data_IF_691422198318
#
_entry.id   IF_691422198318
#
_cell.length_a   1.000
_cell.length_b   1.000
_cell.length_c   1.000
_cell.angle_alpha   90.00
_cell.angle_beta   90.00
_cell.angle_gamma   90.00
#
_symmetry.space_group_name_H-M   'P 1'
#
loop_
_entity.id
_entity.type
_entity.pdbx_description
1 polymer ?
#
# COMPACT_ATOMS: atom_id res chain seq x y z
N UNK A 1 -20.87 19.69 -23.11
CA UNK A 1 -20.74 19.26 -24.21
C UNK A 1 -21.84 18.14 -23.26
N UNK A 2 -22.92 18.26 -24.68
CA UNK A 2 -23.63 16.37 -23.59
C UNK A 2 -22.83 15.04 -24.38
N UNK A 3 -23.02 14.55 -23.63
CA UNK A 3 -23.01 13.03 -24.06
C UNK A 3 -22.47 12.46 -24.77
N UNK A 4 -21.37 11.72 -25.27
CA UNK A 4 -20.64 10.80 -26.32
C UNK A 4 -21.38 9.36 -25.36
N UNK A 5 -22.41 8.85 -25.27
CA UNK A 5 -22.75 7.85 -24.69
C UNK A 5 -22.77 7.08 -26.11
N UNK A 6 -21.84 5.99 -26.14
CA UNK A 6 -22.22 4.91 -26.53
C UNK A 6 -22.59 4.14 -28.00
N UNK A 7 -23.11 4.60 -29.24
CA UNK A 7 -23.34 3.91 -30.10
C UNK A 7 -22.84 2.57 -30.18
N UNK A 8 -23.32 1.80 -29.22
CA UNK A 8 -22.25 -0.17 -29.43
C UNK A 8 -23.57 -0.28 -30.14
N UNK A 9 -23.12 -0.23 -31.72
CA UNK A 9 -23.36 -1.08 -32.97
C UNK A 9 -23.20 -2.30 -32.48
N UNK A 10 -24.43 -3.19 -33.51
CA UNK A 10 -24.84 -4.69 -33.09
C UNK A 10 -23.44 -5.27 -33.38
N UNK A 11 -23.52 -6.72 -32.90
CA UNK A 11 -22.47 -7.82 -33.26
C UNK A 11 -21.12 -7.69 -33.03
N UNK A 12 -20.90 -8.24 -31.63
CA UNK A 12 -19.86 -8.67 -31.99
C UNK A 12 -19.76 -10.53 -30.73
N UNK A 13 -20.92 -10.86 -31.14
CA UNK A 13 -21.34 -12.21 -29.99
C UNK A 13 -20.60 -13.47 -30.10
N UNK A 14 -20.22 -13.72 -29.27
CA UNK A 14 -18.97 -14.85 -29.42
C UNK A 14 -19.80 -15.77 -28.91
N UNK A 15 -20.00 -16.90 -29.75
CA UNK A 15 -20.37 -18.44 -29.40
C UNK A 15 -19.39 -19.61 -29.74
N UNK A 16 -18.88 -19.95 -28.41
CA UNK A 16 -18.18 -21.10 -27.97
C UNK A 16 -18.84 -22.49 -28.34
N UNK A 17 -18.39 -23.09 -29.34
CA UNK A 17 -18.98 -24.65 -29.43
C UNK A 17 -18.11 -25.60 -29.15
N UNK A 18 -18.88 -26.42 -28.33
CA UNK A 18 -17.78 -28.02 -27.41
C UNK A 18 -18.57 -28.70 -28.21
N UNK A 19 -18.02 -30.09 -28.21
CA UNK A 19 -16.51 -30.40 -28.73
C UNK A 19 -16.47 -29.71 -29.99
N UNK A 20 -17.25 -29.24 -31.24
CA UNK A 20 -16.86 -29.41 -32.35
C UNK A 20 -18.20 -27.88 -32.76
N UNK A 21 -17.78 -27.70 -34.17
CA UNK A 21 -18.94 -26.30 -34.33
C UNK A 21 -20.03 -27.42 -34.70
N UNK A 22 -21.08 -26.70 -34.40
CA UNK A 22 -22.45 -27.50 -34.95
C UNK A 22 -22.73 -27.32 -36.67
N UNK A 23 -23.72 -28.39 -36.84
CA UNK A 23 -23.65 -28.71 -38.47
C UNK A 23 -24.43 -27.08 -39.13
N UNK A 24 -25.19 -26.41 -38.28
CA UNK A 24 -25.93 -24.99 -38.48
C UNK A 24 -24.76 -24.09 -38.43
N UNK A 25 -23.76 -24.24 -38.46
CA UNK A 25 -22.39 -23.54 -38.06
C UNK A 25 -22.91 -21.62 -38.53
N UNK A 26 -22.81 -22.11 -40.50
CA UNK A 26 -22.88 -21.12 -41.65
C UNK A 26 -24.10 -20.14 -41.35
N UNK A 27 -25.66 -20.89 -41.21
CA UNK A 27 -26.73 -20.29 -40.44
C UNK A 27 -26.52 -19.32 -39.35
N UNK A 28 -26.09 -19.64 -37.96
CA UNK A 28 -25.88 -19.20 -36.78
C UNK A 28 -25.09 -18.02 -37.43
N UNK A 29 -23.38 -17.91 -37.93
CA UNK A 29 -23.04 -16.88 -38.65
C UNK A 29 -23.67 -15.52 -39.04
N UNK A 30 -24.14 -16.43 -40.05
CA UNK A 30 -25.49 -15.46 -40.86
C UNK A 30 -26.74 -14.64 -39.77
N UNK A 31 -26.56 -14.90 -38.73
CA UNK A 31 -27.56 -14.62 -37.97
C UNK A 31 -27.02 -14.16 -37.01
N UNK A 32 -25.62 -13.35 -37.43
CA UNK A 32 -24.32 -12.45 -36.82
C UNK A 32 -23.63 -12.87 -35.76
N UNK A 33 -23.78 -14.32 -35.29
CA UNK A 33 -22.83 -15.15 -33.95
C UNK A 33 -21.43 -15.45 -34.51
N UNK A 34 -20.16 -14.98 -33.91
CA UNK A 34 -19.29 -15.16 -34.41
C UNK A 34 -18.95 -16.70 -33.21
N UNK A 35 -18.70 -17.76 -34.42
CA UNK A 35 -18.62 -19.06 -33.71
C UNK A 35 -17.00 -19.42 -33.36
N UNK A 36 -16.34 -20.01 -32.36
CA UNK A 36 -15.15 -20.37 -32.11
C UNK A 36 -15.28 -21.74 -31.51
N UNK A 37 -14.62 -22.73 -31.98
CA UNK A 37 -14.45 -24.22 -31.49
C UNK A 37 -13.83 -24.66 -30.03
N UNK A 38 -13.85 -24.74 -29.18
CA UNK A 38 -13.03 -24.68 -27.99
C UNK A 38 -13.65 -26.29 -27.59
N UNK A 39 -12.15 -26.78 -26.82
CA UNK A 39 -12.11 -27.71 -26.48
C UNK A 39 -12.90 -28.50 -25.01
N UNK A 40 -13.26 -27.80 -24.61
CA UNK A 40 -13.81 -27.16 -23.38
C UNK A 40 -14.25 -25.87 -22.82
N UNK A 41 -15.35 -25.52 -22.17
CA UNK A 41 -15.66 -23.90 -22.05
C UNK A 41 -15.72 -23.92 -20.78
N UNK A 42 -14.19 -24.34 -19.79
CA UNK A 42 -13.72 -24.07 -18.61
C UNK A 42 -12.88 -22.88 -18.47
N UNK A 43 -12.33 -22.64 -19.76
CA UNK A 43 -10.92 -21.49 -19.83
C UNK A 43 -11.72 -20.23 -20.09
N UNK A 44 -11.31 -19.19 -19.22
CA UNK A 44 -11.52 -17.69 -18.80
C UNK A 44 -11.73 -16.91 -20.06
N UNK A 45 -12.79 -16.52 -20.91
CA UNK A 45 -13.16 -16.08 -22.03
C UNK A 45 -14.28 -14.41 -21.65
N UNK A 46 -13.85 -13.93 -22.68
CA UNK A 46 -14.40 -12.38 -22.79
C UNK A 46 -16.27 -12.66 -22.21
N UNK A 47 -16.16 -12.23 -20.86
CA UNK A 47 -17.98 -12.09 -20.42
C UNK A 47 -19.39 -11.88 -20.83
N UNK A 48 -18.90 -11.49 -22.40
CA UNK A 48 -19.85 -11.49 -23.13
C UNK A 48 -20.31 -12.94 -23.99
N UNK A 49 -19.50 -13.63 -23.96
CA UNK A 49 -19.25 -14.83 -24.85
C UNK A 49 -20.57 -16.12 -23.94
N UNK A 50 -21.17 -16.58 -25.25
CA UNK A 50 -22.08 -18.06 -24.38
C UNK A 50 -21.37 -19.31 -25.11
N UNK A 51 -21.79 -20.57 -23.96
CA UNK A 51 -21.36 -21.49 -24.54
C UNK A 51 -22.45 -22.19 -25.05
N UNK A 52 -21.88 -23.09 -26.24
CA UNK A 52 -23.05 -24.14 -26.88
C UNK A 52 -22.54 -25.05 -26.79
N UNK A 53 -23.11 -26.36 -25.75
CA UNK A 53 -22.65 -27.54 -25.54
C UNK A 53 -23.07 -28.85 -26.28
N UNK A 54 -22.81 -29.23 -26.73
CA UNK A 54 -23.42 -30.86 -27.99
C UNK A 54 -22.98 -31.87 -26.80
N UNK A 55 -24.42 -32.63 -26.50
CA UNK A 55 -24.14 -33.89 -25.67
C UNK A 55 -24.78 -35.16 -26.86
N UNK A 56 -24.26 -36.17 -27.42
CA UNK A 56 -25.17 -36.76 -28.47
C UNK A 56 -26.22 -37.69 -27.56
N UNK A 57 -26.12 -38.73 -26.49
CA UNK A 57 -26.44 -39.58 -25.58
C UNK A 57 -26.39 -39.46 -24.28
N UNK A 58 -27.26 -39.70 -23.52
CA UNK A 58 -27.41 -39.59 -21.63
C UNK A 58 -26.09 -40.37 -21.19
N UNK A 59 -25.19 -41.44 -21.74
CA UNK A 59 -24.12 -41.52 -21.12
C UNK A 59 -22.97 -40.47 -20.95
N UNK A 60 -22.87 -39.68 -21.92
CA UNK A 60 -22.53 -38.02 -22.05
C UNK A 60 -22.65 -37.43 -21.18
N UNK A 61 -24.17 -36.86 -21.07
CA UNK A 61 -24.65 -36.39 -20.28
C UNK A 61 -24.15 -36.57 -18.64
N UNK A 62 -24.54 -38.14 -18.29
CA UNK A 62 -23.89 -38.71 -17.14
C UNK A 62 -22.75 -38.08 -16.80
N UNK A 63 -21.75 -38.14 -18.03
CA UNK A 63 -19.70 -38.18 -17.53
C UNK A 63 -19.86 -36.49 -17.63
N UNK A 64 -21.17 -35.85 -17.80
CA UNK A 64 -20.87 -34.15 -17.88
C UNK A 64 -21.14 -33.68 -16.37
N UNK A 65 -22.01 -34.47 -15.70
CA UNK A 65 -22.65 -34.23 -14.52
C UNK A 65 -22.06 -34.49 -13.06
N UNK A 66 -20.81 -35.38 -13.97
CA UNK A 66 -20.02 -36.03 -12.86
C UNK A 66 -18.38 -35.21 -12.46
N UNK A 67 -19.03 -33.99 -12.91
CA UNK A 67 -17.69 -33.24 -12.85
C UNK A 67 -18.32 -31.64 -11.63
N UNK A 68 -17.42 -31.08 -11.13
CA UNK A 68 -17.99 -30.44 -10.30
C UNK A 68 -17.21 -28.92 -11.04
N UNK A 69 -16.54 -28.83 -12.00
CA UNK A 69 -16.15 -27.62 -12.37
C UNK A 69 -17.34 -27.03 -13.39
N UNK A 70 -16.97 -25.81 -12.72
CA UNK A 70 -17.86 -24.75 -13.65
C UNK A 70 -17.60 -24.25 -14.47
N UNK A 71 -18.51 -23.88 -15.76
CA UNK A 71 -18.16 -22.96 -16.98
C UNK A 71 -17.51 -21.80 -16.83
N UNK A 72 -17.12 -21.34 -17.74
CA UNK A 72 -16.57 -20.17 -17.75
C UNK A 72 -17.85 -18.70 -18.26
N UNK A 73 -18.37 -19.64 -18.66
CA UNK A 73 -19.61 -18.58 -19.19
C UNK A 73 -20.85 -19.40 -19.62
N UNK A 74 -22.18 -18.47 -19.35
CA UNK A 74 -23.37 -19.18 -19.18
C UNK A 74 -23.79 -20.41 -20.65
N UNK A 75 -23.75 -21.34 -20.51
CA UNK A 75 -23.95 -22.71 -21.38
C UNK A 75 -25.21 -23.14 -21.81
N UNK A 76 -25.91 -23.19 -23.57
CA UNK A 76 -26.80 -23.85 -23.76
C UNK A 76 -26.44 -25.48 -24.33
N UNK A 77 -27.21 -26.17 -23.80
CA UNK A 77 -27.01 -27.80 -23.86
C UNK A 77 -27.53 -27.77 -24.96
N UNK A 78 -27.11 -29.00 -25.96
CA UNK A 78 -27.86 -29.35 -26.94
C UNK A 78 -27.62 -30.83 -26.35
N UNK A 79 -29.17 -31.61 -26.13
CA UNK A 79 -29.25 -33.26 -25.66
C UNK A 79 -30.55 -33.83 -25.73
N UNK A 80 -30.42 -35.22 -25.16
CA UNK A 80 -31.29 -35.99 -24.77
C UNK A 80 -32.21 -35.39 -23.51
N UNK A 81 -33.43 -35.51 -23.09
CA UNK A 81 -33.81 -34.95 -21.82
C UNK A 81 -33.17 -35.51 -20.53
N UNK A 82 -32.51 -34.46 -19.88
CA UNK A 82 -31.58 -35.00 -18.43
C UNK A 82 -32.89 -35.49 -17.50
N UNK A 83 -32.46 -36.66 -16.50
CA UNK A 83 -33.27 -36.98 -15.11
C UNK A 83 -32.65 -35.55 -14.62
N UNK A 84 -33.98 -35.97 -13.32
CA UNK A 84 -33.74 -34.40 -12.13
C UNK A 84 -32.06 -34.26 -11.56
N UNK A 85 -31.48 -35.47 -11.54
CA UNK A 85 -30.65 -35.58 -10.58
C UNK A 85 -29.39 -35.05 -11.56
N UNK A 86 -29.34 -35.11 -12.89
CA UNK A 86 -28.41 -34.63 -13.88
C UNK A 86 -28.30 -33.18 -13.77
N UNK A 87 -29.98 -32.41 -14.53
CA UNK A 87 -30.01 -31.56 -14.22
C UNK A 87 -29.59 -30.93 -13.53
N UNK A 88 -30.05 -30.61 -11.92
CA UNK A 88 -29.52 -29.95 -10.96
C UNK A 88 -28.34 -29.78 -11.06
N UNK A 89 -27.47 -31.15 -11.41
CA UNK A 89 -25.74 -31.02 -11.64
C UNK A 89 -25.09 -30.21 -12.22
N UNK A 90 -25.71 -29.70 -13.64
CA UNK A 90 -25.83 -29.49 -14.59
C UNK A 90 -25.85 -28.07 -14.62
N UNK A 91 -27.06 -27.15 -13.73
CA UNK A 91 -27.51 -25.89 -13.76
C UNK A 91 -26.23 -25.70 -12.56
N UNK A 92 -25.49 -26.32 -11.71
CA UNK A 92 -24.80 -25.95 -10.82
C UNK A 92 -23.39 -25.94 -11.40
N UNK A 93 -23.43 -26.48 -12.39
CA UNK A 93 -21.99 -26.55 -13.82
C UNK A 93 -22.29 -24.96 -14.45
N UNK A 94 -23.20 -24.60 -14.28
CA UNK A 94 -23.67 -23.41 -15.30
C UNK A 94 -24.52 -23.09 -16.85
N UNK A 95 -24.95 -24.23 -17.20
CA UNK A 95 -25.67 -24.74 -18.04
C UNK A 95 -26.98 -24.00 -17.81
N UNK A 96 -27.48 -23.00 -18.43
CA UNK A 96 -28.61 -21.97 -18.04
C UNK A 96 -30.03 -22.38 -18.85
N UNK A 97 -29.64 -22.61 -19.64
CA UNK A 97 -30.52 -23.38 -21.15
C UNK A 97 -30.63 -24.85 -21.45
N UNK A 98 -31.40 -25.49 -21.83
CA UNK A 98 -31.47 -26.78 -22.72
C UNK A 98 -32.30 -27.33 -23.87
N UNK A 99 -32.04 -27.44 -24.62
CA UNK A 99 -32.58 -28.04 -26.16
C UNK A 99 -32.54 -29.57 -26.27
N UNK A 100 -33.53 -29.66 -26.85
CA UNK A 100 -33.34 -31.19 -27.60
C UNK A 100 -32.17 -31.07 -28.89
N UNK A 101 -31.70 -32.01 -28.93
CA UNK A 101 -30.64 -32.20 -30.35
C UNK A 101 -30.89 -31.87 -31.80
N UNK A 102 -31.84 -32.04 -31.97
CA UNK A 102 -32.59 -31.79 -32.82
C UNK A 102 -33.67 -30.72 -33.00
N UNK A 103 -33.16 -29.98 -32.40
CA UNK A 103 -33.91 -28.72 -32.49
C UNK A 103 -33.19 -28.22 -33.85
N UNK A 104 -34.43 -27.38 -34.28
CA UNK A 104 -34.57 -26.86 -35.68
C UNK A 104 -33.87 -25.11 -35.62
N UNK A 105 -33.06 -24.77 -36.27
CA UNK A 105 -32.23 -23.48 -36.30
C UNK A 105 -32.97 -22.15 -35.88
N UNK A 106 -34.18 -22.04 -36.07
CA UNK A 106 -34.67 -20.96 -35.66
C UNK A 106 -35.51 -20.55 -34.61
N UNK A 107 -35.61 -21.83 -33.55
CA UNK A 107 -35.88 -21.91 -32.49
C UNK A 107 -34.26 -22.11 -31.60
N UNK A 108 -33.48 -22.49 -31.81
CA UNK A 108 -32.14 -23.01 -31.46
C UNK A 108 -31.71 -21.02 -31.53
N UNK A 109 -31.64 -20.45 -32.52
CA UNK A 109 -30.75 -19.49 -32.70
C UNK A 109 -32.06 -17.87 -32.00
N UNK A 110 -33.22 -18.25 -31.53
CA UNK A 110 -33.84 -17.64 -30.63
C UNK A 110 -33.60 -17.61 -29.19
N UNK A 111 -33.47 -19.04 -28.66
CA UNK A 111 -33.15 -19.19 -27.43
C UNK A 111 -31.19 -18.53 -27.43
N UNK A 112 -30.45 -18.67 -27.90
CA UNK A 112 -29.36 -18.50 -27.95
C UNK A 112 -29.72 -16.56 -27.70
N UNK A 113 -30.11 -16.34 -28.39
CA UNK A 113 -30.33 -14.96 -28.42
C UNK A 113 -31.07 -14.24 -27.02
N UNK A 114 -32.11 -15.20 -26.67
CA UNK A 114 -32.63 -14.75 -24.83
C UNK A 114 -31.40 -15.44 -24.16
N UNK A 115 -30.41 -16.61 -24.21
CA UNK A 115 -29.10 -16.55 -23.01
C UNK A 115 -28.62 -15.63 -23.20
N UNK A 116 -27.66 -15.42 -24.27
CA UNK A 116 -27.23 -13.42 -24.52
C UNK A 116 -27.77 -12.93 -23.72
N UNK A 117 -29.03 -12.51 -23.65
CA UNK A 117 -29.67 -11.31 -22.70
C UNK A 117 -29.71 -11.59 -21.67
N UNK A 118 -29.74 -13.09 -21.31
CA UNK A 118 -29.68 -13.54 -19.65
C UNK A 118 -28.38 -13.42 -19.32
N UNK A 119 -27.79 -13.57 -20.29
CA UNK A 119 -25.80 -13.57 -19.62
C UNK A 119 -25.09 -11.98 -19.79
N UNK A 120 -25.73 -11.23 -20.22
CA UNK A 120 -25.88 -9.51 -20.25
C UNK A 120 -25.95 -9.27 -18.61
N UNK A 121 -27.56 -9.28 -18.56
CA UNK A 121 -28.29 -9.23 -17.62
C UNK A 121 -27.73 -9.37 -16.04
N UNK A 122 -26.89 -10.83 -15.85
CA UNK A 122 -26.67 -11.48 -14.89
C UNK A 122 -25.63 -10.68 -14.52
N UNK A 123 -24.01 -10.72 -15.47
CA UNK A 123 -23.02 -9.98 -15.43
C UNK A 123 -23.06 -8.76 -14.80
N UNK A 124 -24.40 -7.61 -15.59
CA UNK A 124 -24.59 -6.75 -15.08
C UNK A 124 -24.68 -6.41 -13.71
N UNK A 125 -25.71 -7.18 -13.12
CA UNK A 125 -26.40 -7.47 -11.65
C UNK A 125 -24.94 -7.67 -10.70
N UNK A 126 -24.36 -8.38 -10.94
CA UNK A 126 -22.69 -9.23 -10.59
C UNK A 126 -22.06 -8.00 -10.38
N UNK A 127 -21.69 -7.00 -11.52
CA UNK A 127 -20.75 -5.98 -11.20
C UNK A 127 -21.61 -4.89 -10.11
N UNK A 128 -23.03 -4.83 -10.63
CA UNK A 128 -23.13 -4.02 -9.73
C UNK A 128 -23.31 -4.05 -8.48
N UNK A 129 -23.21 -5.19 -7.87
CA UNK A 129 -23.31 -5.74 -6.57
C UNK A 129 -21.74 -5.48 -5.96
N UNK A 130 -20.75 -5.94 -7.00
CA UNK A 130 -19.27 -5.88 -6.49
C UNK A 130 -19.22 -4.87 -6.33
N UNK A 131 -19.65 -3.29 -7.20
CA UNK A 131 -19.24 -2.00 -6.98
C UNK A 131 -19.75 -1.64 -5.76
N UNK A 132 -21.43 -2.40 -5.04
CA UNK A 132 -21.34 -1.71 -4.39
C UNK A 132 -21.27 -2.00 -2.59
N UNK A 133 -20.64 -3.67 -2.93
CA UNK A 133 -19.11 -3.93 -1.87
C UNK A 133 -18.42 -3.27 -1.98
N UNK A 134 -18.17 -2.95 -2.80
CA UNK A 134 -16.42 -2.44 -3.24
C UNK A 134 -16.20 -0.55 -2.20
N UNK A 135 -17.34 0.28 -2.86
CA UNK A 135 -18.12 1.32 -2.45
C UNK A 135 -18.14 0.93 -0.89
N UNK A 136 -18.71 0.34 0.01
CA UNK A 136 -19.09 -0.21 1.76
C UNK A 136 -17.65 -0.28 1.93
N UNK A 137 -16.60 -1.30 1.65
CA UNK A 137 -15.54 -1.16 1.82
C UNK A 137 -14.67 -0.34 1.87
N UNK A 138 -14.27 0.16 1.05
CA UNK A 138 -13.75 1.98 0.89
C UNK A 138 -14.23 3.02 2.28
N UNK A 139 -15.65 3.03 2.18
CA UNK A 139 -16.01 3.81 2.93
C UNK A 139 -16.10 3.21 5.19
N UNK A 140 -15.96 1.98 5.21
CA UNK A 140 -15.97 1.33 6.65
C UNK A 140 -14.53 1.55 6.63
N UNK A 141 -13.17 1.91 5.79
CA UNK A 141 -11.90 1.12 5.88
C UNK A 141 -11.45 3.00 5.90
N UNK A 142 -11.91 4.19 5.28
CA UNK A 142 -12.05 5.41 5.89
C UNK A 142 -12.70 5.43 6.99
N UNK A 143 -13.74 5.15 7.63
CA UNK A 143 -14.52 5.95 9.10
C UNK A 143 -13.38 5.61 9.69
N UNK A 144 -12.71 4.21 9.34
CA UNK A 144 -11.96 3.03 10.35
C UNK A 144 -10.72 3.87 11.05
N UNK A 145 -10.58 4.31 9.51
CA UNK A 145 -8.92 5.73 9.90
C UNK A 145 -9.27 6.72 10.55
N UNK A 146 -9.88 7.35 10.01
CA UNK A 146 -10.78 8.60 10.57
C UNK A 146 -10.82 8.50 12.56
N UNK A 147 -11.62 7.42 12.93
CA UNK A 147 -11.78 7.27 13.87
C UNK A 147 -10.00 7.12 14.76
N UNK A 148 -9.30 6.56 14.38
CA UNK A 148 -8.22 6.32 14.90
C UNK A 148 -7.88 7.40 14.71
N UNK A 149 -7.65 8.80 13.80
CA UNK A 149 -7.07 9.85 13.36
C UNK A 149 -7.42 10.85 14.53
N UNK A 150 -8.73 10.52 14.86
CA UNK A 150 -9.55 11.92 15.63
C UNK A 150 -9.65 11.76 16.45
N UNK A 151 -10.07 10.51 17.22
CA UNK A 151 -10.41 10.01 18.48
C UNK A 151 -12.09 9.76 18.34
N UNK A 152 -13.21 9.71 16.89
CA UNK A 152 -14.38 10.10 17.19
C UNK A 152 -14.87 8.15 16.77
N UNK A 153 -16.12 8.82 16.76
CA UNK A 153 -16.90 7.78 17.11
C UNK A 153 -17.06 7.16 15.65
N UNK A 154 -17.99 6.14 15.02
CA UNK A 154 -18.09 5.62 13.67
C UNK A 154 -18.92 6.55 13.42
N UNK A 155 -20.19 7.17 14.15
CA UNK A 155 -21.36 8.57 13.49
C UNK A 155 -20.54 10.03 13.45
N UNK A 156 -19.87 10.31 13.95
CA UNK A 156 -19.33 11.06 13.49
C UNK A 156 -18.18 10.86 12.75
N UNK A 157 -17.23 10.31 12.49
CA UNK A 157 -16.79 9.80 10.91
C UNK A 157 -17.36 9.93 9.75
N UNK A 158 -18.66 8.82 9.56
CA UNK A 158 -19.50 9.17 8.71
C UNK A 158 -19.99 10.11 8.19
N UNK A 159 -20.99 11.37 9.68
CA UNK A 159 -20.80 12.31 9.13
C UNK A 159 -19.77 13.37 8.43
N UNK A 160 -18.30 13.41 9.36
CA UNK A 160 -17.45 14.01 8.36
C UNK A 160 -17.16 13.49 6.81
N UNK A 161 -17.48 12.37 6.63
CA UNK A 161 -17.30 11.81 5.41
C UNK A 161 -18.23 12.11 4.44
N UNK A 162 -19.33 12.50 4.85
CA UNK A 162 -20.43 12.79 4.06
C UNK A 162 -20.60 14.12 3.72
N UNK A 163 -20.12 15.41 4.72
CA UNK A 163 -20.24 16.54 4.88
C UNK A 163 -19.40 17.09 3.77
N UNK A 164 -17.56 16.31 3.68
CA UNK A 164 -17.14 16.48 2.78
C UNK A 164 -17.13 16.36 1.15
N UNK A 165 -17.95 15.47 1.41
CA UNK A 165 -18.64 14.68 -0.42
C UNK A 165 -19.45 15.75 -0.42
N UNK A 166 -20.60 16.36 -0.31
CA UNK A 166 -21.46 17.48 -0.30
C UNK A 166 -20.33 18.88 -0.81
N UNK A 167 -19.53 18.98 0.40
CA UNK A 167 -18.65 20.71 0.07
C UNK A 167 -17.84 19.97 -1.54
N UNK A 168 -17.53 19.20 -1.46
CA UNK A 168 -16.47 18.83 -2.56
C UNK A 168 -17.03 18.50 -4.04
N UNK A 169 -18.64 18.60 -3.91
CA UNK A 169 -19.48 17.94 -5.04
C UNK A 169 -19.42 16.63 -5.38
N UNK A 170 -18.50 15.81 -4.66
CA UNK A 170 -17.95 14.27 -5.02
C UNK A 170 -18.95 13.25 -4.51
N UNK A 171 -18.79 11.81 -5.35
CA UNK A 171 -19.84 10.95 -4.22
C UNK A 171 -18.92 10.41 -3.17
N UNK A 172 -19.43 9.92 -2.21
CA UNK A 172 -18.91 9.68 -0.96
C UNK A 172 -18.11 8.60 -1.29
N UNK A 173 -17.86 7.31 -1.85
CA UNK A 173 -17.39 6.26 -1.92
C UNK A 173 -15.51 7.03 -3.00
N UNK A 174 -15.72 8.16 -3.39
CA UNK A 174 -14.48 8.57 -4.02
C UNK A 174 -13.93 9.58 -3.15
N UNK A 175 -14.58 9.90 -2.27
CA UNK A 175 -14.11 11.04 -0.61
C UNK A 175 -13.58 9.91 0.15
N UNK A 176 -14.23 8.69 0.40
CA UNK A 176 -13.40 7.67 1.43
C UNK A 176 -12.40 7.22 0.60
N UNK A 177 -12.13 7.00 -0.89
CA UNK A 177 -10.68 6.36 -1.41
C UNK A 177 -10.02 7.42 -1.04
N UNK A 178 -10.09 8.64 -0.91
CA UNK A 178 -9.53 9.61 -1.27
C UNK A 178 -8.72 9.75 0.22
N UNK A 179 -9.47 9.51 1.05
CA UNK A 179 -8.63 9.68 2.17
C UNK A 179 -7.93 8.43 2.88
N UNK A 180 -8.37 7.56 2.34
CA UNK A 180 -7.95 5.98 2.56
C UNK A 180 -6.26 6.28 1.63
N UNK A 181 -6.73 7.06 0.63
CA UNK A 181 -4.94 7.06 -0.52
C UNK A 181 -4.22 7.75 0.29
N UNK A 182 -4.44 9.43 0.70
CA UNK A 182 -3.54 10.06 1.66
C UNK A 182 -3.50 9.44 2.90
N UNK A 183 -3.85 8.80 3.83
CA UNK A 183 -3.74 8.41 4.84
C UNK A 183 -2.37 6.94 4.65
N UNK A 184 -2.46 6.48 3.78
CA UNK A 184 -1.28 5.21 3.11
C UNK A 184 -0.34 6.27 2.60
N UNK A 185 -0.67 7.10 1.78
CA UNK A 185 1.06 8.08 1.25
C UNK A 185 1.39 8.57 2.42
N UNK A 186 0.56 9.12 3.24
CA UNK A 186 0.93 10.01 4.70
C UNK A 186 1.99 8.62 5.90
N UNK A 187 1.27 7.29 5.88
CA UNK A 187 2.38 6.26 6.60
C UNK A 187 3.39 5.72 6.04
N UNK A 188 3.22 5.73 4.26
CA UNK A 188 4.66 5.22 3.77
C UNK A 188 5.60 6.49 3.61
N UNK A 189 5.09 7.86 3.95
CA UNK A 189 6.57 8.92 4.23
C UNK A 189 6.97 8.93 5.60
N UNK A 190 6.44 8.38 6.61
CA UNK A 190 6.59 8.40 7.65
C UNK A 190 7.66 7.10 8.32
N UNK A 191 6.96 6.12 7.55
CA UNK A 191 7.99 5.18 7.57
C UNK A 191 9.17 4.85 6.50
N UNK A 192 9.37 5.50 5.34
CA UNK A 192 10.11 5.71 4.57
C UNK A 192 11.40 6.90 5.68
N UNK A 193 10.75 8.23 5.89
CA UNK A 193 11.29 8.91 6.60
C UNK A 193 12.45 8.63 7.87
N UNK A 194 11.63 7.48 8.61
CA UNK A 194 12.16 6.52 10.01
C UNK A 194 13.09 6.11 9.64
N UNK A 195 13.26 5.22 8.00
CA UNK A 195 14.50 4.58 7.42
C UNK A 195 15.78 5.59 7.75
N UNK A 196 16.00 6.68 6.94
CA UNK A 196 16.93 7.89 7.01
C UNK A 196 17.29 7.79 8.60
N UNK A 197 16.29 8.29 9.41
CA UNK A 197 16.64 8.18 10.89
C UNK A 197 17.38 7.31 11.60
N UNK A 198 16.91 5.86 11.36
CA UNK A 198 17.38 4.96 12.04
C UNK A 198 18.80 4.35 11.43
N UNK A 199 19.25 4.38 10.04
CA UNK A 199 20.37 4.02 9.19
C UNK A 199 21.52 5.22 10.25
N UNK A 200 21.14 6.33 10.70
CA UNK A 200 22.18 7.27 11.29
C UNK A 200 21.86 6.80 13.06
N UNK A 201 20.75 6.31 14.23
CA UNK A 201 20.70 6.19 14.87
C UNK A 201 21.40 4.49 15.10
N UNK A 202 21.26 3.41 14.19
CA UNK A 202 22.09 2.43 14.46
C UNK A 202 23.42 2.35 14.58
N UNK A 203 23.99 2.92 13.16
CA UNK A 203 25.78 3.44 13.32
C UNK A 203 25.75 4.16 15.19
N UNK A 204 25.06 5.04 14.99
CA UNK A 204 25.65 5.82 16.72
C UNK A 204 25.43 4.53 17.83
N UNK A 205 24.71 4.02 18.08
CA UNK A 205 24.22 3.16 19.12
C UNK A 205 25.45 2.12 19.00
N UNK A 206 25.77 1.41 18.15
CA UNK A 206 26.69 0.83 17.64
C UNK A 206 28.05 1.07 17.83
N UNK A 207 28.49 2.48 17.62
CA UNK A 207 29.63 3.20 18.17
C UNK A 207 29.64 3.65 19.24
N UNK A 208 28.73 4.13 20.20
CA UNK A 208 28.35 4.30 21.50
C UNK A 208 29.31 3.20 22.32
N UNK A 209 28.31 2.02 21.80
CA UNK A 209 28.96 0.95 22.52
C UNK A 209 30.53 0.64 22.47
N UNK A 210 31.48 1.22 22.04
CA UNK A 210 33.13 1.33 21.38
C UNK A 210 33.76 2.40 22.59
N UNK A 211 32.14 3.21 23.26
CA UNK A 211 33.16 4.25 24.08
C UNK A 211 33.81 3.64 25.26
N UNK A 212 34.89 3.90 25.56
CA UNK A 212 35.80 3.27 27.02
C UNK A 212 34.89 3.26 28.33
N UNK A 213 34.42 4.43 28.60
CA UNK A 213 33.95 5.06 29.66
C UNK A 213 32.16 4.32 29.78
N UNK A 214 32.00 4.06 28.79
CA UNK A 214 30.31 3.53 29.04
C UNK A 214 30.60 2.49 29.93
N UNK A 215 29.72 2.29 30.78
CA UNK A 215 29.34 1.66 32.09
C UNK A 215 28.57 0.40 31.38
N UNK A 216 28.67 -0.65 32.20
CA UNK A 216 28.11 -1.96 31.46
C UNK A 216 26.52 -1.91 31.19
N UNK A 217 25.61 -1.57 32.16
CA UNK A 217 24.01 -1.24 32.33
C UNK A 217 24.01 0.21 30.80
N UNK A 218 24.92 0.81 30.63
CA UNK A 218 24.59 1.36 29.56
C UNK A 218 24.48 0.77 28.69
N UNK A 219 25.70 0.05 28.07
CA UNK A 219 26.30 -0.74 26.98
C UNK A 219 25.31 -1.80 26.96
N UNK A 220 24.47 -2.39 27.84
CA UNK A 220 23.00 -3.42 27.25
C UNK A 220 22.23 -2.28 26.85
N UNK A 221 22.00 -0.98 27.34
CA UNK A 221 20.63 -0.31 26.98
C UNK A 221 21.35 0.47 25.66
N UNK A 222 22.69 0.56 25.05
CA UNK A 222 22.90 1.03 23.98
C UNK A 222 22.61 0.03 22.71
N UNK A 223 22.64 -1.40 23.57
CA UNK A 223 22.36 -2.70 22.45
C UNK A 223 20.94 -2.97 22.24
N UNK A 224 20.26 -3.06 23.46
CA UNK A 224 18.85 -2.93 23.29
C UNK A 224 18.18 -2.32 22.46
N UNK A 225 18.44 -0.82 22.70
CA UNK A 225 18.15 0.17 21.34
C UNK A 225 18.76 0.18 20.14
N UNK A 226 19.55 -0.35 19.67
CA UNK A 226 20.53 -0.75 18.52
C UNK A 226 19.16 -2.33 18.17
N UNK A 227 18.99 -2.89 18.70
CA UNK A 227 18.21 -4.21 18.11
C UNK A 227 16.82 -4.04 17.77
N UNK A 228 15.89 -2.96 19.12
CA UNK A 228 15.04 -2.26 18.32
C UNK A 228 14.87 -1.46 17.37
N UNK A 229 15.81 -0.86 17.16
CA UNK A 229 15.88 -0.22 15.88
C UNK A 229 15.98 -0.95 14.34
N UNK A 230 17.13 -1.82 14.48
CA UNK A 230 17.18 -2.80 13.58
C UNK A 230 15.60 -3.21 13.49
N UNK A 231 14.82 -4.14 14.60
CA UNK A 231 13.72 -4.59 14.49
C UNK A 231 12.47 -3.89 14.04
N UNK A 232 12.83 -1.68 14.22
CA UNK A 232 11.91 -1.43 13.55
C UNK A 232 12.20 -1.13 12.23
N UNK A 233 13.60 -1.41 11.42
CA UNK A 233 13.23 -1.00 9.98
C UNK A 233 12.97 -2.04 9.42
N UNK A 234 13.27 -3.90 9.83
CA UNK A 234 12.29 -5.04 9.29
C UNK A 234 11.34 -4.23 9.16
N UNK A 235 10.09 -4.12 10.52
CA UNK A 235 8.68 -4.16 10.23
C UNK A 235 8.57 -3.36 9.57
N UNK A 236 8.97 -1.48 9.42
CA UNK A 236 8.68 -0.83 8.34
C UNK A 236 9.06 -1.20 6.58
N UNK A 237 10.11 -1.90 6.52
CA UNK A 237 10.03 -2.50 5.15
C UNK A 237 8.87 -3.37 4.64
N UNK A 238 8.19 -4.12 5.42
CA UNK A 238 7.57 -5.38 5.06
C UNK A 238 5.95 -4.55 4.96
N UNK A 239 5.99 -3.54 5.85
CA UNK A 239 4.54 -2.15 5.44
C UNK A 239 4.90 -1.62 4.58
N UNK A 240 6.44 -1.17 4.36
CA UNK A 240 6.48 -0.41 3.14
C UNK A 240 5.70 -1.05 1.59
N UNK A 241 6.40 -2.47 1.46
CA UNK A 241 6.43 -3.31 0.83
C UNK A 241 4.99 -3.51 0.76
N UNK A 242 4.26 -3.41 1.56
CA UNK A 242 2.47 -4.03 1.69
C UNK A 242 1.90 -2.45 0.77
N UNK A 243 2.24 -1.16 1.22
CA UNK A 243 1.79 0.45 0.76
C UNK A 243 2.26 0.53 -0.39
N UNK A 244 3.64 0.13 -1.34
CA UNK A 244 3.99 0.44 -2.22
C UNK A 244 4.20 -0.83 -3.00
N UNK A 245 2.94 -1.71 -3.29
CA UNK A 245 3.08 -2.95 -4.10
C UNK A 245 2.71 -2.70 -5.88
N UNK A 246 2.09 -1.17 -5.28
CA UNK A 246 1.64 -1.11 -7.24
C UNK A 246 1.93 0.38 -7.79
N UNK A 247 2.77 0.55 -6.68
CA UNK A 247 3.39 1.89 -6.39
C UNK A 247 4.93 2.09 -5.94
N UNK A 248 5.84 2.46 -6.90
CA UNK A 248 7.38 2.78 -6.28
C UNK A 248 7.83 1.36 -5.79
N UNK A 249 7.69 0.52 -6.20
CA UNK A 249 8.14 -1.04 -5.87
C UNK A 249 10.01 -1.36 -6.03
N UNK A 250 10.07 -0.19 -6.95
CA UNK A 250 11.67 -0.62 -7.20
C UNK A 250 12.37 0.62 -6.32
N UNK A 251 12.17 1.74 -5.79
CA UNK A 251 12.40 1.92 -4.95
C UNK A 251 12.35 1.47 -3.80
N UNK A 252 11.68 1.16 -3.37
CA UNK A 252 11.06 0.47 -2.04
C UNK A 252 12.43 -1.27 -1.85
N UNK A 253 12.09 -1.97 -3.02
CA UNK A 253 13.18 -2.85 -3.74
C UNK A 253 14.73 -2.53 -3.02
N UNK A 254 14.91 -1.24 -3.64
CA UNK A 254 16.22 -0.49 -3.42
C UNK A 254 16.62 -0.51 -2.13
N UNK A 255 15.57 0.16 -0.65
CA UNK A 255 15.79 0.16 0.06
C UNK A 255 15.89 -0.65 1.16
N UNK A 256 15.40 -2.08 0.32
CA UNK A 256 15.28 -3.16 0.94
C UNK A 256 16.62 -4.05 0.66
N UNK A 257 17.49 -4.03 -0.22
CA UNK A 257 18.57 -3.95 -0.63
C UNK A 257 19.44 -3.62 0.07
N UNK A 258 19.53 -2.27 0.57
CA UNK A 258 20.45 -1.46 1.11
C UNK A 258 20.27 -2.66 2.82
N UNK A 259 18.86 -2.52 3.28
CA UNK A 259 19.10 -2.93 4.81
C UNK A 259 19.77 -4.39 4.83
N UNK A 260 19.68 -5.07 3.60
CA UNK A 260 20.33 -6.66 3.80
C UNK A 260 21.51 -6.50 3.68
N UNK A 261 22.50 -5.36 3.23
CA UNK A 261 23.82 -5.51 3.23
C UNK A 261 24.32 -4.63 4.24
N UNK A 262 23.30 -4.14 5.01
CA UNK A 262 23.65 -3.25 6.48
C UNK A 262 23.45 -3.95 7.52
N UNK A 263 22.46 -5.00 8.12
CA UNK A 263 22.52 -5.95 8.93
C UNK A 263 23.51 -6.89 9.47
N UNK A 264 23.96 -7.54 8.59
CA UNK A 264 25.25 -8.05 9.09
C UNK A 264 26.78 -7.27 9.25
N UNK A 265 26.69 -6.26 8.84
CA UNK A 265 27.43 -4.93 9.57
C UNK A 265 27.57 -4.96 11.15
N UNK A 266 25.93 -4.25 11.54
CA UNK A 266 25.64 -4.12 12.48
C UNK A 266 25.71 -5.31 13.43
N UNK A 267 25.76 -6.51 13.19
CA UNK A 267 25.28 -8.02 13.54
C UNK A 267 26.81 -8.47 14.24
N UNK A 268 27.87 -7.75 13.76
CA UNK A 268 29.58 -8.45 14.03
C UNK A 268 29.90 -7.78 15.54
N UNK A 269 29.97 -9.27 15.91
CA UNK A 269 31.04 -9.16 17.38
C UNK A 269 32.19 -8.09 17.34
N UNK A 270 32.65 -8.57 16.64
CA UNK A 270 34.32 -7.63 16.36
C UNK A 270 33.45 -6.20 15.16
N UNK A 271 33.11 -5.33 15.73
CA UNK A 271 31.92 -3.99 14.15
C UNK A 271 33.43 -3.56 13.69
N UNK A 272 33.38 -3.44 12.52
CA UNK A 272 33.76 -2.40 11.56
C UNK A 272 33.27 -1.36 11.23
N UNK A 273 33.31 0.18 12.19
CA UNK A 273 32.17 0.81 12.25
C UNK A 273 32.38 1.86 11.08
N UNK A 274 33.80 2.05 10.26
CA UNK A 274 33.63 2.49 8.93
C UNK A 274 32.72 1.90 7.65
N UNK A 275 32.89 0.13 7.88
CA UNK A 275 32.46 -0.32 6.76
C UNK A 275 30.53 -0.41 7.59
N UNK A 276 29.96 -0.61 8.40
CA UNK A 276 28.76 -0.05 8.73
C UNK A 276 28.46 1.54 8.86
N UNK A 277 28.97 2.44 8.97
CA UNK A 277 28.65 3.46 8.57
C UNK A 277 28.58 3.80 6.82
N UNK A 278 28.88 3.30 6.20
CA UNK A 278 29.49 3.39 4.53
C UNK A 278 28.05 2.50 4.35
N UNK A 279 28.05 1.57 4.80
CA UNK A 279 26.64 0.56 4.48
C UNK A 279 25.40 1.60 5.26
N UNK A 280 25.30 1.80 6.38
CA UNK A 280 24.10 2.83 6.14
C UNK A 280 23.97 3.80 5.64
N UNK A 281 24.56 4.62 5.45
CA UNK A 281 24.89 5.90 4.25
C UNK A 281 24.01 5.22 2.76
N UNK A 282 24.20 3.70 2.41
CA UNK A 282 23.80 3.30 1.33
C UNK A 282 21.75 3.23 1.86
N UNK A 283 21.45 3.01 2.82
CA UNK A 283 19.92 2.89 3.31
C UNK A 283 19.68 4.16 3.44
N UNK A 284 20.31 5.33 3.90
CA UNK A 284 20.02 6.53 3.99
C UNK A 284 19.36 7.23 2.32
N UNK A 285 20.53 7.27 1.76
CA UNK A 285 20.49 7.42 0.26
C UNK A 285 19.24 6.99 -0.47
N UNK A 286 19.16 5.54 -0.27
CA UNK A 286 17.77 5.22 -0.88
C UNK A 286 16.62 5.47 -0.09
N UNK A 287 16.52 5.20 1.24
CA UNK A 287 15.53 6.13 1.70
C UNK A 287 15.17 7.47 1.25
N UNK A 288 16.08 8.32 1.13
CA UNK A 288 15.82 9.60 0.31
C UNK A 288 15.57 9.71 -0.85
N UNK A 289 15.98 9.00 -1.87
CA UNK A 289 15.26 8.70 -3.08
C UNK A 289 13.72 8.14 -2.43
N UNK A 290 13.02 7.38 -1.71
CA UNK A 290 11.78 6.68 -1.48
C UNK A 290 11.48 8.14 -1.14
N UNK A 291 12.00 8.89 -0.29
CA UNK A 291 10.53 9.59 0.10
C UNK A 291 10.64 10.98 -1.09
N UNK A 292 11.78 11.15 -1.64
CA UNK A 292 11.36 12.04 -2.65
C UNK A 292 10.22 11.82 -3.43
N UNK A 293 10.25 10.36 -4.20
CA UNK A 293 9.09 10.14 -4.83
C UNK A 293 8.25 9.97 -4.13
N UNK A 294 7.91 10.16 -2.93
CA UNK A 294 6.73 10.00 -1.96
C UNK A 294 6.07 11.26 -2.05
N UNK A 295 6.91 12.60 -1.99
CA UNK A 295 6.65 13.81 -1.47
C UNK A 295 6.44 14.17 -3.47
N UNK A 296 6.98 13.75 -4.22
CA UNK A 296 6.36 14.20 -5.52
C UNK A 296 5.29 13.70 -6.25
N UNK A 297 5.15 12.65 -5.37
CA UNK A 297 3.18 12.12 -5.34
C UNK A 297 2.48 12.69 -4.78
N UNK A 298 2.38 13.35 -3.61
CA UNK A 298 2.00 13.77 -2.47
C UNK A 298 1.08 15.41 -3.02
N UNK A 299 2.59 15.81 -3.91
CA UNK A 299 2.13 17.15 -4.47
C UNK A 299 2.15 18.36 -3.44
N UNK A 300 1.61 19.46 -3.98
CA UNK A 300 1.43 20.88 -2.67
C UNK A 300 0.54 20.50 -1.70
N UNK A 301 0.31 19.30 -1.19
CA UNK A 301 -0.44 19.15 0.10
C UNK A 301 -0.06 18.92 1.70
N UNK A 302 -0.42 19.23 2.72
CA UNK A 302 0.24 20.04 3.95
C UNK A 302 1.06 18.52 4.33
N UNK A 303 1.66 17.80 3.47
CA UNK A 303 3.04 16.44 3.86
C UNK A 303 3.98 17.37 4.12
N UNK A 304 3.92 18.60 3.45
CA UNK A 304 5.40 19.70 3.54
C UNK A 304 5.66 19.63 5.27
N UNK A 305 5.32 19.72 6.02
CA UNK A 305 5.48 20.07 7.68
C UNK A 305 6.15 18.86 7.75
N UNK A 306 5.48 17.70 7.50
CA UNK A 306 5.80 15.93 7.85
C UNK A 306 7.17 16.06 7.44
N UNK A 307 7.14 16.06 6.46
CA UNK A 307 8.55 15.91 5.48
C UNK A 307 9.80 16.82 6.41
N UNK A 308 9.65 17.93 6.66
CA UNK A 308 10.71 18.82 7.06
C UNK A 308 10.43 18.50 8.99
N UNK A 309 9.89 17.69 9.49
CA UNK A 309 9.79 17.44 11.18
C UNK A 309 10.84 16.38 10.84
N UNK A 310 10.38 15.33 9.75
CA UNK A 310 11.45 14.16 9.86
C UNK A 310 12.78 14.26 9.37
N UNK A 311 12.88 15.32 8.74
CA UNK A 311 14.39 15.81 8.53
C UNK A 311 14.75 16.23 9.65
N UNK A 312 14.75 16.85 10.47
CA UNK A 312 14.83 17.46 12.10
C UNK A 312 15.40 16.09 12.63
N UNK A 313 14.34 15.08 12.45
CA UNK A 313 14.78 13.98 13.29
C UNK A 313 15.66 13.26 12.39
N UNK A 314 16.18 12.96 11.40
CA UNK A 314 17.47 12.84 10.49
C UNK A 314 18.51 13.60 11.14
N UNK A 315 18.61 14.66 10.93
CA UNK A 315 19.88 15.57 11.25
C UNK A 315 19.73 15.64 12.71
N UNK A 316 19.59 15.07 13.34
CA UNK A 316 19.63 15.31 14.78
C UNK A 316 20.44 13.89 15.38
N UNK A 317 19.98 12.74 14.53
CA UNK A 317 20.76 11.64 14.59
C UNK A 317 22.39 11.50 14.05
N UNK A 318 21.95 12.34 12.88
CA UNK A 318 23.41 12.57 11.96
C UNK A 318 24.44 13.01 12.80
N UNK A 319 23.94 14.61 13.49
CA UNK A 319 24.80 14.92 13.44
C UNK A 319 25.77 14.23 15.23
N UNK A 320 24.59 13.40 16.11
CA UNK A 320 24.65 12.94 17.37
C UNK A 320 26.35 11.86 16.61
N UNK A 321 25.64 11.08 15.60
CA UNK A 321 26.25 9.66 15.00
C UNK A 321 27.82 10.94 14.74
N UNK A 322 27.71 11.38 13.79
CA UNK A 322 29.15 12.42 13.28
C UNK A 322 30.28 12.60 14.67
N UNK A 323 29.46 13.07 15.53
CA UNK A 323 30.20 13.78 17.02
C UNK A 323 30.75 12.25 17.60
N UNK A 324 30.38 11.62 17.59
CA UNK A 324 30.93 9.94 17.84
C UNK A 324 31.79 9.05 17.38
N UNK A 325 31.53 9.29 16.02
CA UNK A 325 32.58 8.64 15.26
C UNK A 325 34.07 9.77 15.84
N UNK A 326 33.72 11.08 15.19
CA UNK A 326 34.59 11.99 15.71
C UNK A 326 35.84 11.35 17.07
N UNK A 327 35.41 11.02 18.07
CA UNK A 327 35.61 10.45 19.67
C UNK A 327 35.85 8.53 19.64
N UNK A 328 35.49 8.40 18.50
CA UNK A 328 35.73 7.01 18.28
C UNK A 328 36.75 6.33 17.09
N UNK A 329 36.64 6.42 16.25
CA UNK A 329 37.59 6.25 15.28
C UNK A 329 38.53 7.27 15.05
N UNK A 330 39.72 6.87 15.11
CA UNK A 330 41.25 7.50 14.74
C UNK A 330 41.10 7.84 12.98
N UNK A 331 40.79 9.12 12.96
CA UNK A 331 41.15 10.19 11.77
C UNK A 331 39.89 10.08 11.30
N UNK A 332 38.56 9.75 12.01
CA UNK A 332 37.70 10.53 11.35
C UNK A 332 37.55 11.98 11.15
N UNK A 333 36.66 11.92 9.52
CA UNK A 333 36.56 13.66 9.43
C UNK A 333 35.93 14.01 10.05
N UNK A 334 36.35 15.31 10.94
CA UNK A 334 34.66 16.03 11.98
C UNK A 334 34.63 17.25 11.41
N UNK A 335 35.36 18.41 10.30
CA UNK A 335 35.08 19.26 9.75
C UNK A 335 33.68 19.43 9.22
N UNK A 336 32.97 18.40 8.79
CA UNK A 336 31.76 18.36 8.61
C UNK A 336 30.52 18.97 9.64
N UNK A 337 31.46 18.49 11.45
CA UNK A 337 29.93 18.80 12.07
C UNK A 337 29.33 19.93 12.46
N UNK A 338 30.00 21.08 12.24
CA UNK A 338 29.92 22.72 12.14
C UNK A 338 29.06 22.88 11.66
N UNK A 339 29.21 22.49 10.03
CA UNK A 339 28.22 22.68 8.94
C UNK A 339 26.70 21.94 8.93
N UNK A 340 26.97 20.63 9.94
CA UNK A 340 25.53 19.79 9.84
C UNK A 340 25.13 20.59 11.18
N UNK A 341 25.37 20.98 12.02
CA UNK A 341 24.72 21.53 13.43
C UNK A 341 23.75 22.92 12.43
N UNK A 342 24.60 23.59 11.68
CA UNK A 342 24.38 25.31 10.73
C UNK A 342 22.80 24.32 10.23
N UNK A 343 23.07 23.46 9.69
CA UNK A 343 21.73 22.14 8.50
C UNK A 343 20.75 22.51 9.43
N UNK A 344 20.90 21.69 10.61
CA UNK A 344 20.18 21.42 11.68
C UNK A 344 19.31 22.37 12.68
N UNK A 345 20.09 24.03 12.47
CA UNK A 345 19.63 24.82 13.19
C UNK A 345 18.59 25.50 11.70
N UNK A 346 19.26 25.29 11.01
CA UNK A 346 17.91 26.37 9.42
C UNK A 346 16.72 25.31 9.38
N UNK A 347 16.65 23.99 9.79
CA UNK A 347 15.72 23.16 9.28
C UNK A 347 15.19 23.42 10.49
N UNK A 348 15.53 23.56 12.12
CA UNK A 348 15.14 24.09 12.76
C UNK A 348 13.90 25.05 12.94
N UNK A 349 14.88 26.28 12.51
CA UNK A 349 13.97 27.38 12.26
C UNK A 349 12.76 27.54 11.33
N UNK A 350 13.47 26.80 10.06
CA UNK A 350 12.40 26.53 8.92
C UNK A 350 10.29 25.61 9.63
N UNK A 351 10.87 25.11 10.09
CA UNK A 351 10.07 24.32 11.18
C UNK A 351 9.31 25.13 12.18
N UNK A 352 9.83 25.95 12.80
CA UNK A 352 9.20 27.37 13.64
C UNK A 352 8.37 28.15 13.09
N UNK A 353 9.12 28.46 11.79
CA UNK A 353 8.69 29.78 11.34
C UNK A 353 7.43 29.33 10.50
N UNK A 354 6.96 28.24 10.35
CA UNK A 354 5.98 27.12 9.63
C UNK A 354 4.58 28.01 10.31
N UNK A 355 3.39 28.42 9.76
CA UNK A 355 2.28 29.09 10.72
C UNK A 355 1.64 27.82 10.83
N UNK A 356 1.95 27.52 12.19
CA UNK A 356 1.06 26.34 12.93
C UNK A 356 0.16 26.69 14.05
N UNK A 357 -1.06 27.09 13.73
CA UNK A 357 -1.90 27.86 14.55
C UNK A 357 -3.02 26.88 15.27
N UNK A 358 -2.68 25.56 15.75
CA UNK A 358 -2.92 25.16 16.30
C UNK A 358 -2.76 25.04 17.64
N UNK A 359 -3.58 24.98 18.96
CA UNK A 359 -3.37 24.73 20.19
C UNK A 359 -3.10 23.63 20.31
N UNK A 360 -3.47 22.19 19.73
CA UNK A 360 -3.15 21.17 19.53
C UNK A 360 -1.63 20.97 19.74
N UNK A 361 -1.12 21.42 19.15
CA UNK A 361 0.95 21.23 18.88
C UNK A 361 1.25 21.97 19.49
N UNK A 362 0.97 22.70 20.14
CA UNK A 362 1.88 23.48 21.20
C UNK A 362 2.61 22.97 22.16
N UNK A 363 1.88 22.32 22.87
CA UNK A 363 2.80 20.89 23.77
C UNK A 363 4.37 20.33 22.92
N UNK A 364 3.50 19.61 22.14
CA UNK A 364 4.54 18.82 21.45
C UNK A 364 5.98 19.61 20.51
N UNK A 365 5.38 21.14 20.28
CA UNK A 365 6.89 21.92 20.20
C UNK A 365 7.41 22.65 21.34
N UNK A 366 6.95 22.60 22.45
CA UNK A 366 7.34 23.04 23.41
C UNK A 366 8.54 22.21 23.79
N UNK A 367 8.23 20.82 24.27
CA UNK A 367 8.67 19.54 24.42
C UNK A 367 10.04 19.49 23.20
N UNK A 368 10.01 19.55 22.04
CA UNK A 368 10.75 19.90 21.52
C UNK A 368 12.15 20.50 21.38
N UNK A 369 11.47 22.07 21.72
CA UNK A 369 12.21 23.32 22.28
C UNK A 369 13.30 23.10 23.64
N UNK A 370 12.52 22.11 24.18
CA UNK A 370 13.28 21.91 25.60
C UNK A 370 14.59 21.08 25.21
N UNK A 371 13.71 19.83 24.39
CA UNK A 371 14.91 18.87 24.01
C UNK A 371 16.35 19.32 23.43
N UNK A 372 15.96 20.34 22.45
CA UNK A 372 16.76 20.79 21.59
C UNK A 372 18.15 21.55 22.30
N UNK A 373 17.15 22.46 23.50
CA UNK A 373 18.16 23.33 24.39
C UNK A 373 18.68 22.32 25.57
N UNK A 374 18.37 20.61 25.59
CA UNK A 374 19.10 19.87 26.04
C UNK A 374 20.24 19.38 25.19
N UNK A 375 20.64 19.37 24.21
CA UNK A 375 21.29 18.53 22.90
C UNK A 375 22.48 19.65 23.17
N UNK A 376 21.95 21.00 22.93
CA UNK A 376 23.17 22.15 22.92
C UNK A 376 23.55 22.35 24.08
N UNK A 377 23.42 22.28 24.81
CA UNK A 377 23.95 22.13 26.65
C UNK A 377 25.04 21.44 26.43
N UNK A 378 24.64 19.95 25.71
CA UNK A 378 25.27 18.88 25.81
C UNK A 378 26.74 18.78 24.92
N UNK A 379 26.44 19.90 23.69
CA UNK A 379 27.55 19.70 22.62
C UNK A 379 28.69 21.15 23.56
N UNK A 380 28.42 21.67 24.20
CA UNK A 380 29.29 22.75 25.03
C UNK A 380 29.75 22.10 26.08
N UNK A 381 30.14 20.83 26.36
CA UNK A 381 31.36 20.03 27.38
C UNK A 381 32.50 19.52 27.18
N UNK A 382 32.92 19.86 28.30
CA UNK A 382 34.35 19.13 28.37
C UNK A 382 34.62 17.58 27.76
N UNK A 383 35.57 17.94 26.95
CA UNK A 383 35.22 16.26 26.04
C UNK A 383 35.45 14.91 26.39
N UNK A 384 35.33 14.83 28.03
CA UNK A 384 35.00 13.47 28.46
C UNK A 384 33.48 12.91 28.90
N UNK A 385 32.84 13.86 28.89
CA UNK A 385 31.28 13.75 29.76
C UNK A 385 30.28 14.18 28.20
N UNK A 386 31.06 14.87 27.24
CA UNK A 386 30.17 15.65 26.03
C UNK A 386 29.00 14.09 25.39
N UNK A 387 30.39 13.40 25.26
CA UNK A 387 29.51 12.12 24.51
C UNK A 387 28.24 11.14 24.82
N UNK A 388 28.03 11.10 26.39
CA UNK A 388 27.51 10.70 26.74
C UNK A 388 25.81 11.71 27.12
N UNK A 389 26.24 12.98 27.35
CA UNK A 389 25.06 14.22 27.25
C UNK A 389 24.75 13.89 25.94
N UNK A 390 25.79 14.10 24.59
CA UNK A 390 24.95 13.88 23.64
C UNK A 390 24.41 12.72 23.21
N UNK A 391 24.39 11.58 23.46
CA UNK A 391 23.52 10.56 23.13
C UNK A 391 22.39 10.79 23.89
N UNK A 392 22.13 11.11 25.18
CA UNK A 392 20.88 10.84 26.24
C UNK A 392 20.23 13.02 25.55
N UNK A 393 21.03 13.35 25.12
CA UNK A 393 20.35 14.74 24.97
C UNK A 393 19.16 14.45 22.98
N UNK A 394 20.68 13.41 22.35
CA UNK A 394 20.07 13.09 20.70
C UNK A 394 18.61 12.02 21.46
N UNK A 395 18.65 11.22 22.27
CA UNK A 395 17.84 10.42 22.15
C UNK A 395 16.27 10.84 22.68
N UNK A 396 16.61 12.28 23.78
CA UNK A 396 15.27 13.16 24.13
C UNK A 396 14.60 14.12 23.12
N UNK A 397 15.55 14.23 21.88
CA UNK A 397 15.38 15.28 21.37
C UNK A 397 14.36 14.61 20.16
N UNK A 398 14.88 13.04 19.84
CA UNK A 398 14.17 11.93 18.96
C UNK A 398 13.22 12.14 19.14
N UNK A 399 12.79 11.34 20.61
CA UNK A 399 11.60 10.83 21.57
C UNK A 399 10.17 12.29 21.20
N UNK A 400 10.85 13.86 21.43
CA UNK A 400 10.26 14.74 21.08
C UNK A 400 9.89 14.96 19.67
N UNK A 401 10.12 14.51 18.79
CA UNK A 401 10.29 14.47 17.19
C UNK A 401 9.17 13.34 17.24
N UNK A 402 9.34 12.66 17.47
CA UNK A 402 8.16 11.11 17.31
C UNK A 402 7.13 11.36 18.03
N UNK A 403 6.68 12.29 19.54
CA UNK A 403 5.83 13.00 19.30
C UNK A 403 5.41 13.95 18.96
N UNK A 404 5.60 14.55 17.84
CA UNK A 404 5.05 15.86 17.12
C UNK A 404 4.85 15.10 16.02
N UNK A 405 5.41 14.75 15.37
CA UNK A 405 5.30 13.37 14.37
C UNK A 405 3.67 12.62 14.47
N UNK A 406 3.78 11.81 15.97
CA UNK A 406 2.59 11.52 15.88
C UNK A 406 1.58 12.30 16.13
N UNK A 407 1.46 14.01 16.45
CA UNK A 407 0.32 14.66 16.59
C UNK A 407 -0.01 15.12 15.68
N UNK A 408 1.51 15.84 14.58
CA UNK A 408 1.03 15.77 13.31
C UNK A 408 0.12 14.70 12.53
N UNK A 409 0.86 13.96 12.66
CA UNK A 409 -0.47 12.81 11.40
C UNK A 409 -1.81 12.76 11.90
N UNK A 410 -1.84 12.74 13.33
CA UNK A 410 -3.44 13.26 13.62
C UNK A 410 -3.89 14.46 12.87
N UNK A 411 -3.18 15.85 13.28
CA UNK A 411 -3.94 16.53 12.55
C UNK A 411 -3.39 17.00 11.21
N UNK A 412 -2.88 16.36 9.91
CA UNK A 412 -2.96 16.05 8.94
C UNK A 412 -4.07 15.45 8.13
N UNK A 413 -4.63 13.83 8.88
CA UNK A 413 -5.96 13.48 8.83
C UNK A 413 -7.08 14.25 9.35
N UNK A 414 -6.72 15.48 10.34
CA UNK A 414 -7.70 16.50 10.66
C UNK A 414 -8.08 17.29 9.58
N UNK A 415 -7.14 17.68 8.29
CA UNK A 415 -7.11 18.79 7.38
C UNK A 415 -7.77 18.15 6.21
N UNK A 416 -7.34 16.90 5.55
CA UNK A 416 -7.47 16.11 4.07
C UNK A 416 -8.91 15.52 4.39
N UNK A 417 -9.69 15.69 5.63
CA UNK A 417 -11.05 15.33 5.74
C UNK A 417 -12.14 16.60 5.57
#
# INVERSE_FOLDING_TARGET
MPDSAITRTATDRLLLCSPDLPLDADDLQREGWRLQAVPDLTTPVDPSAIGLLSCPDAASLAALAGSDRPFACPVLLLSPPPSAGVREALIGRGIVQWLPADTALPLKAAVLAWTGGLAVRFTAQEQLVRAQLDERKWTERAKGLLMQARGIDEAAAFALLRSTAMQTQSKLPDVARGVVRTAELAEALERAGAQRMLSQRMVKLQTLRQWPRLTLPERREAQSLLDASMARVAANLERLAELLREDLSAEQAAVASAWRQLQPALASRQPDLQRSDEAAQRLLESSELLVARLCERAGQRPVGLLAQVTRLRLLSQRLAKEGLLAQVVPGHDATGLAAGLDEFIQAYDAVRATPLASPALQPAFAAVDEAWLVLLRGLRVEPGEAVQRMHQGSERLLQALEDLIRALQGSLQLILG
#
